data_IF_216654656554
#
_entry.id   IF_216654656554
#
_cell.length_a   1.000
_cell.length_b   1.000
_cell.length_c   1.000
_cell.angle_alpha   90.00
_cell.angle_beta   90.00
_cell.angle_gamma   90.00
#
_symmetry.space_group_name_H-M   'P 1'
#
loop_
_entity.id
_entity.type
_entity.pdbx_description
1 polymer ?
#
# COMPACT_ATOMS: atom_id res chain seq x y z
N UNK A 1 -24.67 2.71 -21.06
CA UNK A 1 -24.98 2.00 -20.26
C UNK A 1 -24.00 2.34 -18.91
N UNK A 2 -24.13 3.72 -17.93
CA UNK A 2 -22.90 4.40 -17.38
C UNK A 2 -22.48 3.53 -16.02
N UNK A 3 -23.51 3.11 -15.58
CA UNK A 3 -24.09 2.66 -14.14
C UNK A 3 -24.50 1.26 -14.01
N UNK A 4 -24.12 0.59 -13.87
CA UNK A 4 -25.00 -0.76 -13.30
C UNK A 4 -24.54 -1.77 -12.06
N UNK A 5 -25.44 -2.05 -11.30
CA UNK A 5 -26.05 -2.17 -9.87
C UNK A 5 -26.37 -3.65 -10.00
N UNK A 6 -25.38 -4.81 -9.22
CA UNK A 6 -26.28 -6.36 -9.27
C UNK A 6 -25.53 -6.52 -7.95
N UNK A 7 -26.38 -6.28 -6.87
CA UNK A 7 -26.41 -6.74 -5.40
C UNK A 7 -27.27 -7.79 -5.27
N UNK A 8 -26.93 -8.51 -4.05
CA UNK A 8 -27.80 -9.25 -3.46
C UNK A 8 -28.46 -10.52 -4.41
N UNK A 9 -27.70 -10.80 -5.43
CA UNK A 9 -27.88 -12.08 -6.62
C UNK A 9 -27.46 -13.28 -6.80
N UNK A 10 -26.51 -13.36 -5.46
CA UNK A 10 -26.03 -14.35 -5.16
C UNK A 10 -24.72 -15.29 -6.34
N UNK A 11 -24.44 -13.99 -7.06
CA UNK A 11 -23.55 -14.53 -7.80
C UNK A 11 -22.09 -14.93 -7.46
N UNK A 12 -21.86 -16.49 -7.99
CA UNK A 12 -20.29 -16.90 -7.38
C UNK A 12 -19.59 -16.46 -8.60
N UNK A 13 -19.30 -15.66 -9.19
CA UNK A 13 -18.24 -15.31 -10.28
C UNK A 13 -18.40 -14.14 -11.46
N UNK A 14 -17.87 -13.61 -11.45
CA UNK A 14 -17.44 -12.32 -12.30
C UNK A 14 -18.27 -12.60 -13.70
N UNK A 15 -19.32 -12.20 -14.22
CA UNK A 15 -19.25 -12.64 -15.79
C UNK A 15 -18.42 -11.50 -16.87
N UNK A 16 -17.26 -12.12 -17.61
CA UNK A 16 -16.53 -11.40 -18.43
C UNK A 16 -17.65 -10.87 -19.64
N UNK A 17 -18.71 -11.38 -19.83
CA UNK A 17 -19.44 -10.29 -20.17
C UNK A 17 -19.52 -8.24 -20.00
N UNK A 18 -19.56 -8.20 -18.97
CA UNK A 18 -19.29 -6.52 -18.50
C UNK A 18 -18.19 -6.04 -18.67
N UNK A 19 -17.42 -6.99 -19.49
CA UNK A 19 -16.03 -6.01 -19.83
C UNK A 19 -16.05 -5.33 -21.06
N UNK A 20 -17.29 -5.84 -21.52
CA UNK A 20 -17.60 -5.52 -23.24
C UNK A 20 -18.37 -3.60 -23.21
N UNK A 21 -18.47 -3.57 -21.84
CA UNK A 21 -19.51 -2.11 -21.76
C UNK A 21 -18.30 -0.96 -21.38
N UNK A 22 -17.52 -0.54 -22.84
CA UNK A 22 -16.29 0.60 -22.83
C UNK A 22 -16.92 2.16 -22.04
N UNK A 23 -18.57 2.30 -21.74
CA UNK A 23 -18.84 3.24 -21.26
C UNK A 23 -19.54 3.35 -19.41
N UNK A 24 -18.91 1.89 -19.21
CA UNK A 24 -19.33 2.06 -17.82
C UNK A 24 -18.34 2.55 -17.17
N UNK A 25 -19.18 3.15 -15.82
CA UNK A 25 -18.07 4.21 -15.07
C UNK A 25 -18.34 3.64 -13.46
N UNK A 26 -19.51 2.75 -13.16
CA UNK A 26 -19.95 2.81 -12.06
C UNK A 26 -20.09 1.23 -12.14
N UNK A 27 -19.48 0.45 -11.06
CA UNK A 27 -19.77 -1.08 -11.09
C UNK A 27 -19.97 -1.46 -10.00
N UNK A 28 -21.52 -2.38 -9.26
CA UNK A 28 -21.80 -2.55 -7.86
C UNK A 28 -21.84 -3.65 -8.09
N UNK A 29 -20.78 -4.76 -7.74
CA UNK A 29 -21.47 -5.76 -7.57
C UNK A 29 -21.31 -6.32 -5.90
N UNK A 30 -21.47 -5.52 -4.76
CA UNK A 30 -21.72 -5.86 -3.62
C UNK A 30 -22.59 -6.98 -3.24
N UNK A 31 -22.58 -7.89 -2.06
CA UNK A 31 -23.24 -8.50 -1.09
C UNK A 31 -23.71 -9.62 -2.69
N UNK A 32 -22.41 -10.35 -2.91
CA UNK A 32 -22.68 -11.69 -3.89
C UNK A 32 -21.70 -12.37 -3.03
N UNK A 33 -21.09 -13.61 -3.72
CA UNK A 33 -20.62 -14.63 -3.65
C UNK A 33 -19.33 -14.57 -4.36
N UNK A 34 -18.64 -13.63 -4.99
CA UNK A 34 -17.77 -13.57 -6.23
C UNK A 34 -16.43 -14.19 -5.30
N UNK A 35 -15.65 -15.14 -6.21
CA UNK A 35 -14.04 -15.36 -5.55
C UNK A 35 -13.00 -15.12 -5.96
N UNK A 36 -13.29 -14.61 -6.94
CA UNK A 36 -12.00 -13.83 -8.39
C UNK A 36 -13.18 -12.67 -9.45
N UNK A 37 -11.63 -11.96 -9.19
CA UNK A 37 -12.05 -10.76 -10.08
C UNK A 37 -10.94 -11.01 -11.06
N UNK A 38 -11.58 -11.07 -12.50
CA UNK A 38 -10.12 -11.73 -13.71
C UNK A 38 -9.40 -10.16 -13.76
N UNK A 39 -8.36 -10.48 -14.46
CA UNK A 39 -6.80 -9.66 -14.18
C UNK A 39 -7.91 -8.44 -15.76
N UNK A 40 -8.75 -8.87 -16.64
CA UNK A 40 -9.17 -8.15 -17.48
C UNK A 40 -9.89 -6.68 -17.08
N UNK A 41 -10.19 -7.01 -15.92
CA UNK A 41 -10.94 -5.83 -15.03
C UNK A 41 -10.25 -4.33 -15.19
N UNK A 42 -9.16 -4.78 -15.87
CA UNK A 42 -7.73 -3.38 -15.41
C UNK A 42 -8.38 -2.65 -17.02
N UNK A 43 -9.14 -3.38 -17.70
CA UNK A 43 -9.48 -2.43 -19.13
C UNK A 43 -10.65 -1.41 -19.33
N UNK A 44 -11.08 -1.78 -17.98
CA UNK A 44 -12.32 -1.04 -17.43
C UNK A 44 -11.72 0.08 -17.22
N UNK A 45 -12.44 1.25 -18.11
CA UNK A 45 -12.25 2.74 -17.04
C UNK A 45 -13.65 3.14 -16.04
N UNK A 46 -13.36 2.92 -14.64
CA UNK A 46 -14.93 2.95 -13.83
C UNK A 46 -14.13 3.92 -13.24
N UNK A 47 -15.28 4.52 -12.45
CA UNK A 47 -14.65 6.04 -11.87
C UNK A 47 -14.92 4.98 -10.22
N UNK A 48 -15.85 4.17 -10.34
CA UNK A 48 -16.41 3.23 -9.08
C UNK A 48 -16.76 2.08 -9.17
N UNK A 49 -15.95 1.34 -8.26
CA UNK A 49 -16.17 -0.17 -7.86
C UNK A 49 -16.39 -0.53 -6.60
N UNK A 50 -17.47 -1.33 -6.69
CA UNK A 50 -17.81 -1.57 -4.84
C UNK A 50 -17.81 -3.76 -5.40
N UNK A 51 -17.15 -3.66 -4.27
CA UNK A 51 -17.21 -5.71 -4.78
C UNK A 51 -16.80 -5.76 -2.74
N UNK A 52 -17.65 -4.89 -2.07
CA UNK A 52 -17.67 -5.32 -0.81
C UNK A 52 -18.62 -6.46 -0.50
N UNK A 53 -18.18 -7.17 0.80
CA UNK A 53 -19.37 -8.80 0.63
C UNK A 53 -19.23 -10.15 -0.36
N UNK A 54 -17.95 -9.64 -0.77
CA UNK A 54 -17.62 -11.27 -1.55
C UNK A 54 -16.94 -12.03 -0.68
N UNK A 55 -16.49 -13.01 -1.59
CA UNK A 55 -15.69 -14.16 -1.20
C UNK A 55 -14.25 -14.13 -2.20
N UNK A 56 -14.15 -13.22 -2.37
CA UNK A 56 -12.80 -12.08 -2.99
C UNK A 56 -11.23 -13.01 -2.33
N UNK A 57 -10.84 -13.79 -2.92
CA UNK A 57 -9.00 -13.89 -2.40
C UNK A 57 -8.13 -13.55 -2.84
N UNK A 58 -8.46 -12.83 -3.56
CA UNK A 58 -7.16 -12.08 -3.83
C UNK A 58 -7.74 -10.86 -5.02
N UNK A 59 -6.58 -9.90 -5.33
CA UNK A 59 -6.90 -8.81 -6.17
C UNK A 59 -5.83 -8.99 -6.88
N UNK A 60 -6.47 -8.80 -8.76
CA UNK A 60 -5.63 -8.93 -9.65
C UNK A 60 -4.08 -7.71 -10.05
N UNK A 61 -3.23 -8.41 -10.70
CA UNK A 61 -1.85 -7.90 -10.85
C UNK A 61 -2.10 -7.36 -11.50
N UNK A 62 -1.66 -5.25 -11.73
CA UNK A 62 -2.00 -4.34 -12.99
C UNK A 62 -0.87 -3.67 -13.49
N UNK A 63 -0.56 -3.10 -14.59
CA UNK A 63 0.56 -3.11 -15.25
C UNK A 63 -0.09 -0.87 -15.24
N UNK A 64 1.14 -0.32 -15.47
CA UNK A 64 0.98 0.79 -15.82
C UNK A 64 0.13 1.45 -16.72
N UNK A 65 -0.75 0.12 -18.01
CA UNK A 65 -1.21 0.60 -18.94
C UNK A 65 -3.15 0.78 -18.50
N UNK A 66 -2.86 0.18 -17.67
CA UNK A 66 -4.32 -0.22 -16.67
C UNK A 66 -5.32 0.92 -16.84
N UNK A 67 -6.70 0.85 -17.61
CA UNK A 67 -7.58 2.15 -17.40
C UNK A 67 -8.13 2.49 -16.59
N UNK A 68 -8.41 1.15 -15.46
CA UNK A 68 -8.85 1.28 -14.29
C UNK A 68 -7.78 2.27 -13.51
N UNK A 69 -6.51 2.26 -13.24
CA UNK A 69 -5.73 2.71 -12.83
C UNK A 69 -5.58 4.33 -13.17
N UNK A 70 -6.07 4.70 -14.19
CA UNK A 70 -6.13 5.96 -14.52
C UNK A 70 -7.30 6.87 -14.08
N UNK A 71 -8.21 5.70 -13.76
CA UNK A 71 -10.01 6.65 -13.53
C UNK A 71 -10.63 6.36 -12.64
N UNK A 72 -9.90 5.02 -11.79
CA UNK A 72 -10.87 4.35 -10.64
C UNK A 72 -10.59 5.91 -9.79
N UNK A 73 -11.21 5.92 -8.69
CA UNK A 73 -11.55 7.29 -7.53
C UNK A 73 -12.11 6.36 -6.38
N UNK A 74 -13.48 5.40 -6.66
CA UNK A 74 -13.69 4.59 -5.65
C UNK A 74 -13.52 3.43 -5.44
N UNK A 75 -13.41 2.90 -4.42
CA UNK A 75 -13.06 1.11 -4.06
C UNK A 75 -13.79 1.00 -2.92
N UNK A 76 -14.28 0.33 -2.92
CA UNK A 76 -14.63 -0.95 -2.18
C UNK A 76 -14.30 -2.32 -2.18
N UNK A 77 -13.44 -3.09 -1.52
CA UNK A 77 -12.89 -4.15 -1.40
C UNK A 77 -13.64 -5.12 0.11
N UNK A 78 -14.21 -4.21 0.72
CA UNK A 78 -14.32 -4.58 2.18
C UNK A 78 -15.39 -5.94 2.38
N UNK A 79 -15.10 -6.50 3.90
CA UNK A 79 -15.87 -8.03 3.90
C UNK A 79 -15.38 -8.97 2.77
N UNK A 80 -13.91 -9.22 1.76
CA UNK A 80 -13.48 -9.91 1.27
C UNK A 80 -12.29 -10.69 2.22
N UNK A 81 -12.18 -11.90 1.96
CA UNK A 81 -10.68 -13.08 2.38
C UNK A 81 -9.70 -12.68 1.66
N UNK A 82 -9.11 -11.33 1.80
CA UNK A 82 -7.87 -11.03 1.22
C UNK A 82 -6.56 -10.67 1.93
N UNK A 83 -5.94 -12.11 2.18
CA UNK A 83 -4.99 -11.69 3.11
C UNK A 83 -3.83 -11.05 3.08
N UNK A 84 -3.64 -10.61 1.74
CA UNK A 84 -2.63 -10.10 1.00
C UNK A 84 -3.33 -8.87 -0.21
N UNK A 85 -2.00 -7.93 -0.91
CA UNK A 85 -2.93 -6.96 -1.63
C UNK A 85 -1.22 -7.57 -2.77
N UNK A 86 -1.69 -7.17 -3.93
CA UNK A 86 -0.12 -7.53 -4.68
C UNK A 86 1.27 -6.28 -4.76
N UNK A 87 1.91 -6.06 -4.95
CA UNK A 87 2.97 -4.92 -4.69
C UNK A 87 2.75 -4.05 -5.49
N UNK A 88 1.84 -3.78 -6.83
CA UNK A 88 1.55 -3.02 -7.81
C UNK A 88 0.16 -2.01 -7.14
N UNK A 89 -1.06 -2.93 -6.21
CA UNK A 89 -2.26 -2.21 -6.23
C UNK A 89 -2.20 -0.59 -5.83
N UNK A 90 -1.35 -0.16 -5.71
CA UNK A 90 -1.36 1.62 -5.32
C UNK A 90 -0.88 2.58 -6.94
N UNK A 91 -0.72 0.90 -7.96
CA UNK A 91 -0.95 2.20 -9.14
C UNK A 91 -2.21 2.64 -9.33
N UNK A 92 -2.92 2.60 -8.96
CA UNK A 92 -4.17 3.50 -8.94
C UNK A 92 -4.36 4.87 -8.09
N UNK A 93 -3.08 5.48 -9.01
CA UNK A 93 -3.10 6.93 -8.48
C UNK A 93 -4.00 7.63 -7.99
N UNK A 94 -5.09 7.41 -8.77
CA UNK A 94 -6.44 8.55 -8.62
C UNK A 94 -7.10 8.33 -7.51
N UNK A 95 -6.96 7.21 -6.61
CA UNK A 95 -8.18 6.67 -5.92
C UNK A 95 -8.06 7.97 -5.00
N UNK A 96 -9.42 8.47 -4.57
CA UNK A 96 -10.15 8.89 -3.86
C UNK A 96 -10.72 8.70 -2.18
N UNK A 97 -11.26 7.71 -2.41
CA UNK A 97 -11.90 7.22 -0.94
C UNK A 97 -11.44 5.27 -1.50
N UNK A 98 -11.26 4.38 -0.41
CA UNK A 98 -10.75 3.19 -0.33
C UNK A 98 -10.85 2.72 0.62
N UNK A 99 -11.93 1.88 0.39
CA UNK A 99 -12.15 1.16 2.08
C UNK A 99 -11.97 -0.42 1.70
N UNK A 100 -10.83 -0.71 2.62
CA UNK A 100 -10.39 -2.18 2.44
C UNK A 100 -10.50 -2.69 3.89
N UNK A 101 -11.33 -2.58 4.79
CA UNK A 101 -12.13 -3.19 5.61
C UNK A 101 -12.40 -4.68 6.42
N UNK A 102 -11.93 -5.39 7.06
CA UNK A 102 -12.09 -6.68 7.32
C UNK A 102 -11.49 -7.56 6.06
N UNK A 103 -11.03 -7.24 6.05
CA UNK A 103 -9.90 -8.14 4.65
C UNK A 103 -9.71 -9.79 5.09
N UNK A 104 -8.55 -9.25 6.27
CA UNK A 104 -7.63 -10.23 6.62
C UNK A 104 -5.92 -10.07 6.35
N UNK A 105 -6.07 -8.23 5.80
CA UNK A 105 -5.03 -7.88 5.56
C UNK A 105 -3.78 -8.06 6.87
N UNK A 106 -2.92 -9.08 6.42
CA UNK A 106 -1.32 -8.74 7.51
C UNK A 106 -0.69 -7.44 7.74
N UNK A 107 -0.57 -6.96 6.43
CA UNK A 107 0.20 -5.63 5.69
C UNK A 107 -0.31 -4.94 4.89
N UNK A 108 0.42 -3.94 4.26
CA UNK A 108 0.15 -3.12 2.77
C UNK A 108 1.10 -3.40 2.07
N UNK A 109 1.26 -3.38 0.85
CA UNK A 109 2.24 -3.13 -0.09
C UNK A 109 2.44 -1.69 0.10
N UNK A 110 3.73 -1.05 -0.15
CA UNK A 110 4.04 0.39 0.10
C UNK A 110 4.83 0.74 -1.17
N UNK A 111 4.87 -0.11 -2.49
CA UNK A 111 5.12 0.74 -3.45
C UNK A 111 3.98 1.39 -3.93
N UNK A 112 4.41 2.47 -4.87
CA UNK A 112 3.02 3.90 -5.17
C UNK A 112 2.64 4.09 -4.19
N UNK A 113 2.63 3.72 -3.16
CA UNK A 113 1.47 4.71 -1.63
C UNK A 113 1.72 5.46 -1.58
N UNK A 114 2.79 6.42 -1.57
CA UNK A 114 3.02 7.67 -1.44
C UNK A 114 2.12 8.57 -3.38
N UNK A 115 2.39 7.65 -4.06
CA UNK A 115 1.71 8.63 -5.22
C UNK A 115 0.15 9.04 -5.54
N UNK A 116 -0.17 8.40 -4.04
CA UNK A 116 -1.71 9.25 -4.02
C UNK A 116 -2.20 10.26 -3.64
N UNK A 117 -1.93 11.16 -4.43
CA UNK A 117 -2.23 13.03 -4.16
C UNK A 117 -3.43 12.68 -3.87
N UNK A 118 -4.21 12.34 -4.38
CA UNK A 118 -6.02 12.57 -4.18
C UNK A 118 -6.76 11.93 -3.48
N UNK A 119 -6.21 11.11 -2.73
CA UNK A 119 -6.48 10.13 -1.13
C UNK A 119 -7.12 10.88 0.00
N UNK A 120 -8.52 10.66 0.19
CA UNK A 120 -8.98 11.41 0.86
C UNK A 120 -9.31 10.54 2.51
N UNK A 121 -10.08 9.32 2.01
CA UNK A 121 -10.67 8.25 2.80
C UNK A 121 -9.82 7.15 2.50
N UNK A 122 -8.53 6.33 3.86
CA UNK A 122 -8.60 5.04 3.17
C UNK A 122 -9.29 4.00 4.87
N UNK A 123 -9.90 3.35 4.47
CA UNK A 123 -9.90 2.51 5.54
C UNK A 123 -9.81 1.13 5.57
N UNK A 124 -8.82 0.57 6.73
CA UNK A 124 -8.41 -0.28 7.24
C UNK A 124 -8.67 -1.18 8.49
N UNK A 125 -10.31 -0.95 8.78
CA UNK A 125 -10.75 -2.06 10.13
C UNK A 125 -10.43 -3.06 9.92
N UNK A 126 -10.73 -3.80 11.40
CA UNK A 126 -11.16 -4.88 11.15
C UNK A 126 -9.84 -5.86 10.20
N UNK A 127 -8.56 -5.61 10.26
CA UNK A 127 -7.46 -6.46 9.49
C UNK A 127 -6.65 -6.99 10.71
N UNK A 128 -5.38 -7.54 10.11
CA UNK A 128 -4.41 -8.23 10.77
C UNK A 128 -3.10 -7.43 10.98
N UNK A 129 -3.21 -5.53 10.34
CA UNK A 129 -2.02 -5.31 10.25
C UNK A 129 -0.98 -5.44 11.38
N UNK A 130 0.07 -5.77 11.14
CA UNK A 130 1.22 -5.29 12.33
C UNK A 130 2.19 -4.02 12.42
N UNK A 131 1.98 -3.44 11.47
CA UNK A 131 2.36 -1.60 11.00
C UNK A 131 1.97 -1.76 9.46
N UNK A 132 1.99 -0.15 9.64
CA UNK A 132 1.52 0.75 8.78
C UNK A 132 2.84 0.64 7.43
N UNK A 133 2.76 0.76 6.13
CA UNK A 133 3.91 1.32 5.93
C UNK A 133 4.49 2.63 5.92
N UNK A 134 5.58 2.96 5.82
CA UNK A 134 6.05 4.47 5.85
C UNK A 134 5.70 5.62 4.90
N UNK A 135 5.50 5.14 3.61
CA UNK A 135 5.09 6.12 2.70
C UNK A 135 3.32 6.52 2.85
N UNK A 136 2.81 6.16 4.05
CA UNK A 136 1.33 6.18 4.39
C UNK A 136 1.67 7.83 5.18
N UNK A 137 2.91 7.57 5.54
CA UNK A 137 2.81 9.39 6.52
C UNK A 137 2.71 10.63 5.71
N UNK A 138 3.04 10.34 3.93
CA UNK A 138 3.17 11.48 3.12
C UNK A 138 1.14 12.11 3.30
N UNK A 139 0.21 11.44 3.68
CA UNK A 139 -1.61 11.58 3.54
C UNK A 139 -1.64 12.16 4.68
N UNK A 140 -1.11 13.03 5.27
CA UNK A 140 -1.31 13.85 6.82
C UNK A 140 -2.90 14.41 6.63
N UNK A 141 -3.55 14.40 5.29
CA UNK A 141 -5.01 14.49 5.00
C UNK A 141 -5.64 14.30 4.93
N UNK A 142 -5.74 12.79 5.17
CA UNK A 142 -6.14 11.56 4.80
C UNK A 142 -7.20 11.21 5.62
N UNK A 143 -8.19 10.99 6.18
CA UNK A 143 -9.10 10.18 6.76
C UNK A 143 -8.44 8.55 6.82
N UNK A 144 -7.63 8.20 7.95
CA UNK A 144 -7.42 6.82 8.16
C UNK A 144 -7.88 6.37 8.89
N UNK A 145 -8.92 5.24 9.39
CA UNK A 145 -9.51 4.66 9.77
C UNK A 145 -8.23 3.33 9.88
N UNK A 146 -8.41 2.33 10.97
CA UNK A 146 -7.47 1.59 11.48
C UNK A 146 -7.40 0.58 12.81
N UNK A 147 -8.33 0.51 13.15
CA UNK A 147 -9.48 0.02 14.37
C UNK A 147 -9.50 -1.40 14.27
N UNK A 148 -9.30 -2.25 15.03
CA UNK A 148 -9.03 -3.40 15.37
C UNK A 148 -8.25 -4.11 14.32
N UNK A 149 -7.17 -3.73 14.69
CA UNK A 149 -5.42 -4.07 14.09
C UNK A 149 -5.13 -4.43 15.06
N UNK A 150 -3.74 -5.22 14.70
CA UNK A 150 -2.79 -5.85 15.54
C UNK A 150 -1.51 -5.45 15.97
N UNK A 151 -1.15 -4.06 16.36
CA UNK A 151 -0.28 -3.34 15.31
C UNK A 151 0.52 -3.53 16.73
N UNK A 152 1.88 -3.93 16.48
CA UNK A 152 3.23 -3.95 17.28
C UNK A 152 3.53 -2.50 18.01
N UNK A 153 4.40 -3.06 18.96
CA UNK A 153 4.41 -1.82 20.31
C UNK A 153 5.60 -0.78 19.60
N UNK A 154 5.43 0.23 19.32
CA UNK A 154 6.63 0.93 18.95
C UNK A 154 8.05 0.60 19.69
N UNK A 155 8.77 0.24 19.59
CA UNK A 155 10.30 -0.02 20.19
C UNK A 155 11.60 0.81 19.24
N UNK A 156 11.52 2.44 19.42
CA UNK A 156 12.61 3.40 19.10
C UNK A 156 14.02 2.91 19.75
N UNK A 157 14.43 2.08 20.63
CA UNK A 157 15.88 1.52 21.02
C UNK A 157 16.57 1.01 20.25
N UNK A 158 17.55 1.47 20.24
CA UNK A 158 18.87 0.95 19.44
C UNK A 158 18.92 -0.40 19.17
N UNK A 159 18.78 -1.20 20.62
CA UNK A 159 18.73 -2.58 20.51
C UNK A 159 17.86 -3.48 19.62
N UNK A 160 16.38 -2.24 19.71
CA UNK A 160 15.27 -3.34 18.40
C UNK A 160 16.09 -4.03 17.11
N UNK A 161 17.13 -2.35 16.57
CA UNK A 161 17.42 -2.54 15.31
C UNK A 161 17.35 -4.09 15.05
N UNK A 162 16.84 -4.63 14.08
CA UNK A 162 16.92 -6.06 13.34
C UNK A 162 17.92 -5.91 12.24
N UNK A 163 18.87 -5.85 12.16
CA UNK A 163 19.94 -6.76 11.36
C UNK A 163 21.31 -6.30 11.37
N UNK A 164 22.15 -7.10 11.95
CA UNK A 164 23.87 -6.88 11.16
C UNK A 164 23.85 -7.93 10.17
N UNK A 165 22.90 -8.21 9.08
CA UNK A 165 23.99 -8.73 8.34
C UNK A 165 24.74 -7.93 7.80
N UNK A 166 25.99 -8.19 7.08
CA UNK A 166 27.00 -8.05 5.78
C UNK A 166 26.25 -7.70 4.45
N UNK A 167 26.05 -6.63 4.06
CA UNK A 167 25.29 -6.44 3.08
C UNK A 167 26.15 -6.82 1.57
N UNK A 168 24.98 -7.53 1.00
CA UNK A 168 25.30 -8.55 -0.13
C UNK A 168 26.06 -7.60 -1.28
N UNK A 169 27.00 -7.84 -2.33
CA UNK A 169 27.27 -6.99 -3.39
C UNK A 169 26.06 -6.41 -3.87
N UNK A 170 24.95 -7.35 -4.07
CA UNK A 170 23.41 -6.75 -4.56
C UNK A 170 22.85 -5.92 -3.90
N UNK A 171 23.07 -5.87 -2.59
CA UNK A 171 22.51 -4.88 -1.92
C UNK A 171 23.08 -3.47 -2.25
N UNK A 172 24.38 -3.66 -1.90
CA UNK A 172 25.31 -2.57 -2.21
C UNK A 172 24.94 -1.54 -3.45
N UNK A 173 25.01 -2.95 -4.58
CA UNK A 173 24.67 -1.75 -5.97
C UNK A 173 23.16 -1.13 -6.04
N UNK A 174 22.58 -1.66 -5.16
CA UNK A 174 20.91 -1.33 -5.59
C UNK A 174 21.41 0.12 -4.72
N UNK A 175 22.08 0.57 -3.05
CA UNK A 175 22.15 1.63 -2.95
C UNK A 175 22.71 2.49 -4.39
N UNK A 176 23.77 2.27 -4.62
CA UNK A 176 24.76 3.12 -5.49
C UNK A 176 23.55 2.94 -6.57
N UNK A 177 22.76 2.71 -7.00
CA UNK A 177 21.60 2.50 -8.44
C UNK A 177 20.90 3.92 -7.82
N UNK A 178 20.25 3.73 -6.85
CA UNK A 178 19.33 4.33 -6.49
C UNK A 178 19.61 5.87 -6.13
N UNK A 179 20.72 6.62 -5.44
CA UNK A 179 21.52 7.26 -4.86
C UNK A 179 22.09 8.31 -6.59
N UNK A 180 22.69 7.26 -7.61
CA UNK A 180 23.34 7.99 -8.72
C UNK A 180 22.96 8.09 -9.97
N UNK A 181 21.73 7.41 -10.13
CA UNK A 181 21.31 7.31 -11.57
C UNK A 181 20.04 8.51 -11.49
N UNK A 182 19.64 8.90 -12.68
CA UNK A 182 18.22 9.19 -12.48
C UNK A 182 17.03 8.28 -12.54
N UNK A 183 16.49 7.93 -11.50
CA UNK A 183 15.92 7.19 -10.91
C UNK A 183 14.36 6.64 -12.10
N UNK A 184 14.20 7.93 -12.84
CA UNK A 184 12.94 8.01 -13.39
C UNK A 184 13.21 7.42 -14.54
N UNK A 185 14.30 7.70 -15.10
CA UNK A 185 15.28 7.44 -16.69
C UNK A 185 15.49 5.68 -16.45
N UNK A 186 15.97 5.01 -15.34
CA UNK A 186 15.82 3.53 -15.20
C UNK A 186 14.92 3.07 -15.01
N UNK A 187 14.14 3.28 -14.39
CA UNK A 187 12.65 2.61 -14.00
C UNK A 187 12.25 2.52 -15.90
N UNK A 188 12.35 3.48 -16.83
CA UNK A 188 12.10 3.30 -18.10
C UNK A 188 12.80 2.24 -18.92
N UNK A 189 13.68 1.51 -18.32
CA UNK A 189 14.50 0.61 -19.13
C UNK A 189 14.37 -1.04 -18.28
N UNK A 190 14.14 -0.63 -17.37
CA UNK A 190 14.28 -1.91 -16.24
C UNK A 190 12.67 -2.87 -16.62
N UNK A 191 12.93 -4.47 -16.36
CA UNK A 191 11.76 -5.25 -16.12
C UNK A 191 11.03 -4.32 -15.14
N UNK A 192 9.05 -5.00 -15.38
CA UNK A 192 8.57 -4.35 -14.71
C UNK A 192 8.53 -4.69 -12.65
N UNK A 193 9.14 -6.26 -12.81
CA UNK A 193 9.59 -6.73 -11.37
C UNK A 193 10.48 -5.78 -10.84
N UNK A 194 11.37 -5.98 -11.35
CA UNK A 194 12.35 -4.62 -11.15
C UNK A 194 11.71 -3.56 -10.93
N UNK A 195 11.27 -2.83 -11.50
CA UNK A 195 10.70 -1.20 -11.18
C UNK A 195 9.70 -1.28 -9.76
N UNK A 196 8.59 -2.42 -9.76
CA UNK A 196 8.21 -2.70 -8.64
C UNK A 196 8.68 -2.33 -7.43
N UNK A 197 10.09 -3.50 -7.40
CA UNK A 197 10.99 -3.14 -5.93
C UNK A 197 11.81 -1.89 -5.73
N UNK A 198 11.97 -0.88 -7.04
CA UNK A 198 12.44 0.08 -6.70
C UNK A 198 11.46 0.70 -6.47
N UNK A 199 10.00 1.10 -6.72
CA UNK A 199 9.15 1.74 -6.49
C UNK A 199 8.77 1.58 -4.72
N UNK A 200 8.98 0.77 -4.12
CA UNK A 200 9.18 1.02 -2.35
C UNK A 200 9.69 2.20 -2.30
N UNK A 201 9.40 2.67 -1.85
CA UNK A 201 10.03 4.07 -1.59
C UNK A 201 10.75 3.97 -0.26
N UNK A 202 11.59 3.53 0.07
CA UNK A 202 12.24 3.07 1.27
C UNK A 202 13.17 4.57 1.94
N UNK A 203 13.00 5.82 1.85
CA UNK A 203 13.86 6.49 2.51
C UNK A 203 14.26 6.27 4.33
N UNK A 204 15.73 6.55 4.07
CA UNK A 204 16.11 6.32 5.28
C UNK A 204 16.03 7.21 6.15
N UNK A 205 15.89 7.14 7.31
CA UNK A 205 14.96 8.33 8.51
C UNK A 205 16.11 9.15 8.69
N UNK A 206 17.32 8.88 8.61
CA UNK A 206 18.78 10.10 9.17
C UNK A 206 18.94 10.24 8.09
N UNK A 207 19.71 9.55 6.70
CA UNK A 207 20.16 10.81 5.21
C UNK A 207 19.16 10.89 4.59
N UNK A 208 17.86 10.34 4.31
CA UNK A 208 16.81 10.76 3.09
C UNK A 208 16.95 10.23 2.10
N UNK A 209 18.26 9.87 1.98
CA UNK A 209 17.96 9.00 0.39
C UNK A 209 17.34 7.23 0.41
N UNK A 210 17.20 7.38 -0.55
CA UNK A 210 16.61 5.60 -1.02
C UNK A 210 17.42 4.67 -0.17
N UNK A 211 17.04 3.64 0.53
CA UNK A 211 17.68 2.76 0.72
C UNK A 211 17.85 1.55 -0.16
N UNK A 212 18.71 1.05 0.15
CA UNK A 212 19.06 -0.09 -0.99
C UNK A 212 17.78 -1.86 -0.48
N UNK A 213 17.92 -2.45 -1.12
CA UNK A 213 16.44 -3.39 -1.38
C UNK A 213 16.91 -4.30 0.28
N UNK A 214 18.00 -4.67 1.47
CA UNK A 214 17.93 -4.97 2.56
C UNK A 214 18.87 -3.94 3.72
N UNK A 215 17.45 -2.64 3.53
CA UNK A 215 17.96 -1.57 4.84
C UNK A 215 17.06 -2.14 6.29
N UNK A 216 18.05 -2.12 7.15
CA UNK A 216 17.14 -1.74 8.70
C UNK A 216 16.10 -1.53 8.33
N UNK A 217 15.19 -1.79 9.72
CA UNK A 217 14.00 -1.83 9.68
C UNK A 217 13.85 -1.38 11.31
N UNK A 218 13.09 -0.46 11.79
CA UNK A 218 12.36 -0.58 13.34
C UNK A 218 10.71 -0.30 13.15
N UNK A 219 10.20 -0.06 14.23
CA UNK A 219 9.14 0.19 14.48
C UNK A 219 8.78 1.45 15.44
N UNK A 220 8.46 2.59 14.60
CA UNK A 220 8.09 3.89 15.25
C UNK A 220 6.89 4.30 15.93
N UNK A 221 6.22 5.13 16.70
CA UNK A 221 4.38 5.17 16.38
C UNK A 221 4.00 5.56 14.87
N UNK A 222 3.19 5.92 14.34
CA UNK A 222 2.57 7.00 13.72
C UNK A 222 2.63 8.06 14.30
N UNK A 223 3.28 8.86 12.81
CA UNK A 223 3.35 10.37 13.10
C UNK A 223 1.97 11.09 13.30
N UNK A 224 1.59 12.16 13.83
CA UNK A 224 0.16 12.67 13.92
C UNK A 224 -0.20 12.90 12.09
N UNK A 225 -1.73 12.38 11.91
CA UNK A 225 -2.74 12.39 11.05
C UNK A 225 -3.83 12.96 11.41
N UNK A 226 -4.14 13.73 11.03
CA UNK A 226 -5.06 15.27 11.82
C UNK A 226 -6.72 14.44 11.55
N UNK A 227 -6.75 12.99 10.88
CA UNK A 227 -7.79 12.53 11.18
C UNK A 227 -7.51 11.04 11.01
N UNK A 228 -7.91 10.12 12.21
CA UNK A 228 -7.06 9.55 12.73
C UNK A 228 -7.92 8.54 13.68
N UNK A 229 -8.78 7.37 13.17
CA UNK A 229 -9.66 6.43 13.99
C UNK A 229 -8.65 5.28 13.91
N UNK A 230 -8.07 5.10 15.46
CA UNK A 230 -7.40 4.46 16.15
C UNK A 230 -7.95 3.96 17.39
N UNK A 231 -7.10 2.56 17.78
CA UNK A 231 -7.84 1.66 18.79
C UNK A 231 -6.96 2.44 19.73
N UNK A 232 -7.71 2.94 21.25
CA UNK A 232 -6.54 3.76 22.14
C UNK A 232 -5.54 2.83 22.82
N UNK A 233 -5.90 1.63 23.13
CA UNK A 233 -4.82 0.53 23.40
C UNK A 233 -4.02 0.23 22.79
N UNK A 234 -4.11 -0.49 21.27
CA UNK A 234 -3.42 -0.16 20.54
C UNK A 234 -3.23 0.56 19.02
N UNK A 235 -2.23 1.76 19.62
CA UNK A 235 -2.10 3.19 18.75
C UNK A 235 -1.42 2.17 17.47
N UNK A 236 -1.77 2.61 16.31
CA UNK A 236 -1.03 2.22 15.05
C UNK A 236 0.50 2.77 15.27
N UNK A 237 1.69 1.95 14.51
CA UNK A 237 2.83 2.16 14.16
C UNK A 237 3.24 1.84 12.94
N UNK A 238 4.49 2.34 12.45
CA UNK A 238 4.97 2.63 11.28
C UNK A 238 6.33 1.86 11.37
N UNK A 239 6.72 1.15 9.59
CA UNK A 239 7.53 0.52 9.53
C UNK A 239 8.89 1.72 8.91
N UNK A 240 9.89 2.13 9.62
CA UNK A 240 11.25 2.66 9.29
C UNK A 240 12.07 2.39 8.90
N UNK A 241 13.04 2.92 8.14
CA UNK A 241 14.22 2.30 7.46
C UNK A 241 15.77 3.07 7.98
N UNK A 242 16.51 2.36 7.94
CA UNK A 242 18.35 2.79 8.36
C UNK A 242 18.87 1.92 6.97
N UNK A 243 19.52 2.90 6.11
CA UNK A 243 19.99 2.41 5.06
C UNK A 243 21.43 1.71 5.53
N UNK A 244 22.39 1.87 6.48
CA UNK A 244 23.84 1.15 6.99
C UNK A 244 24.09 1.48 8.02
N UNK A 245 25.40 1.45 8.30
CA UNK A 245 25.79 1.38 9.58
C UNK A 245 26.14 3.16 10.15
N UNK A 246 26.38 3.56 9.41
CA UNK A 246 26.68 5.50 9.07
C UNK A 246 25.42 6.05 9.69
N UNK A 247 24.37 5.73 9.01
CA UNK A 247 22.71 6.33 9.57
C UNK A 247 22.40 5.46 11.02
N UNK A 248 22.52 4.14 11.26
CA UNK A 248 22.91 3.25 12.28
C UNK A 248 23.22 4.17 13.97
N UNK A 249 24.57 4.57 13.25
CA UNK A 249 25.64 5.20 14.48
C UNK A 249 25.12 6.60 14.53
N UNK A 250 24.42 7.66 13.68
CA UNK A 250 23.84 8.71 13.89
C UNK A 250 22.61 8.66 15.06
N UNK A 251 21.64 7.62 14.39
CA UNK A 251 20.40 7.48 15.03
C UNK A 251 20.48 7.48 16.20
N UNK A 252 21.43 5.98 16.82
CA UNK A 252 22.27 5.67 18.18
C UNK A 252 22.61 6.89 19.10
N UNK A 253 23.26 8.26 18.67
CA UNK A 253 23.81 9.10 18.83
C UNK A 253 22.13 10.36 19.30
N UNK A 254 21.54 10.40 18.22
CA UNK A 254 20.67 11.65 18.31
C UNK A 254 18.94 10.87 18.04
N UNK A 255 18.90 9.76 18.54
CA UNK A 255 17.27 9.06 18.29
C UNK A 255 16.41 10.19 18.24
N UNK A 256 16.21 11.07 19.62
CA UNK A 256 15.20 12.13 19.68
C UNK A 256 14.98 12.43 18.37
N UNK A 257 16.11 12.96 17.37
CA UNK A 257 15.97 13.85 16.51
C UNK A 257 15.35 13.23 15.24
N UNK A 258 14.71 11.99 15.18
CA UNK A 258 13.92 11.32 14.39
C UNK A 258 12.78 10.51 14.81
N UNK A 259 12.50 10.81 16.30
CA UNK A 259 11.13 10.89 16.59
C UNK A 259 10.34 11.13 15.92
N UNK A 260 9.31 10.30 15.57
CA UNK A 260 7.96 11.33 14.38
C UNK A 260 7.12 11.85 15.04
N UNK A 261 7.52 12.91 15.69
CA UNK A 261 5.98 13.69 16.67
C UNK A 261 5.66 14.40 15.66
#
# INVERSE_FOLDING_TARGET
MTDLIVRDLNLRSFDSRLLKFALLRSLDLGSNKITQIPPEISRLSLNSLVLGRNAITSWPSMDLKSALAVSLRNLDLSHNPIDWLPDDFWILKNLVSVNLSHLGLNGLPASFLHCLQHLRDLRLDGNKLRCLPFPITVHTQCHLSVSGNEFLNPDPSPESLQCLRVPTLFSLASIVCSRQTNLDRLLLLLPWHLCLRFAVFRKCLCCRHSCGLDPLRMILPLPRIHTLCSDCDNPPSVICYLCGPACVRTYKLKPWKYALL
#
